data_IF_768370513887
#
_entry.id   IF_768370513887
#
_cell.length_a   1.000
_cell.length_b   1.000
_cell.length_c   1.000
_cell.angle_alpha   90.00
_cell.angle_beta   90.00
_cell.angle_gamma   90.00
#
_symmetry.space_group_name_H-M   'P 1'
#
loop_
_entity.id
_entity.type
_entity.pdbx_description
1 polymer ?
#
# COMPACT_ATOMS: atom_id res chain seq x y z
N UNK A 1 9.52 -8.28 21.82
CA UNK A 1 8.76 -7.89 20.81
C UNK A 1 7.33 -8.78 21.18
N UNK A 2 5.94 -8.92 21.78
CA UNK A 2 5.80 -9.84 22.41
C UNK A 2 3.87 -9.21 21.45
N UNK A 3 4.12 -8.51 20.49
CA UNK A 3 2.75 -7.92 19.79
C UNK A 3 1.74 -8.95 18.81
N UNK A 4 2.88 -9.44 18.24
CA UNK A 4 2.45 -10.40 16.84
C UNK A 4 1.18 -11.39 16.76
N UNK A 5 1.69 -12.02 17.85
CA UNK A 5 0.71 -13.23 17.81
C UNK A 5 -0.79 -12.48 18.21
N UNK A 6 -1.07 -12.03 19.16
CA UNK A 6 -2.48 -10.90 19.37
C UNK A 6 -3.29 -10.37 18.05
N UNK A 7 -2.43 -9.85 17.34
CA UNK A 7 -2.87 -8.91 16.00
C UNK A 7 -3.06 -10.06 15.04
N UNK A 8 -2.39 -11.06 15.19
CA UNK A 8 -2.79 -12.12 13.76
C UNK A 8 -3.73 -13.26 14.37
N UNK A 9 -4.14 -13.42 15.54
CA UNK A 9 -5.02 -13.89 15.99
C UNK A 9 -6.44 -13.52 15.66
N UNK A 10 -6.63 -12.01 16.08
CA UNK A 10 -7.62 -10.95 15.72
C UNK A 10 -7.92 -11.18 13.90
N UNK A 11 -6.81 -11.10 13.35
CA UNK A 11 -6.91 -10.80 12.17
C UNK A 11 -8.01 -12.73 10.87
N UNK A 12 -7.22 -13.15 11.59
CA UNK A 12 -7.30 -14.66 11.50
C UNK A 12 -8.59 -14.97 11.82
N UNK A 13 -9.27 -14.67 12.66
CA UNK A 13 -11.29 -14.61 13.22
C UNK A 13 -11.53 -13.69 12.37
N UNK A 14 -11.16 -12.38 11.83
CA UNK A 14 -11.88 -12.18 10.60
C UNK A 14 -12.31 -12.60 9.17
N UNK A 15 -10.61 -12.89 8.92
CA UNK A 15 -10.74 -14.02 7.80
C UNK A 15 -11.44 -14.94 7.67
N UNK A 16 -11.22 -16.13 8.60
CA UNK A 16 -12.40 -17.05 8.28
C UNK A 16 -13.91 -17.07 7.75
N UNK A 17 -14.58 -15.82 8.28
CA UNK A 17 -15.66 -15.19 7.99
C UNK A 17 -15.99 -15.31 6.84
N UNK A 18 -15.07 -14.71 5.65
CA UNK A 18 -14.38 -14.06 4.66
C UNK A 18 -14.69 -12.65 4.44
N UNK A 19 -14.76 -11.71 5.49
CA UNK A 19 -15.15 -10.37 5.26
C UNK A 19 -13.43 -9.86 5.19
N UNK A 20 -14.11 -8.84 4.59
CA UNK A 20 -12.65 -7.69 3.55
C UNK A 20 -12.16 -7.25 5.21
N UNK A 21 -10.41 -7.65 4.82
CA UNK A 21 -9.85 -6.72 5.49
C UNK A 21 -8.48 -6.05 5.45
N UNK A 22 -8.25 -4.95 6.17
CA UNK A 22 -7.22 -4.17 5.20
C UNK A 22 -5.33 -4.30 6.49
N UNK A 23 -4.37 -5.44 5.84
CA UNK A 23 -3.50 -4.92 6.34
C UNK A 23 -2.65 -3.53 5.53
N UNK A 24 -2.09 -2.97 6.40
CA UNK A 24 -0.98 -1.83 6.31
C UNK A 24 0.66 -2.17 6.42
N UNK A 25 1.33 -1.85 5.63
CA UNK A 25 2.40 -0.93 6.01
C UNK A 25 2.79 0.06 5.79
N UNK A 26 3.33 0.65 6.36
CA UNK A 26 4.41 2.11 5.99
C UNK A 26 5.34 1.88 5.95
N UNK A 27 6.56 2.47 4.32
CA UNK A 27 7.75 2.44 4.35
C UNK A 27 8.32 3.08 3.94
N UNK A 28 9.68 4.37 4.74
CA UNK A 28 10.10 5.39 4.08
C UNK A 28 10.46 4.84 2.70
N UNK A 29 10.41 6.07 1.90
CA UNK A 29 10.19 6.11 0.49
C UNK A 29 10.96 7.58 -0.05
N UNK A 30 11.42 8.48 0.62
CA UNK A 30 11.85 9.67 0.31
C UNK A 30 12.79 9.66 -0.82
N UNK A 31 13.31 8.76 -1.70
CA UNK A 31 14.03 9.06 -2.80
C UNK A 31 13.21 8.69 -4.11
N UNK A 32 11.88 8.07 -3.87
CA UNK A 32 11.03 7.68 -4.52
C UNK A 32 9.84 8.32 -5.03
N UNK A 33 9.66 8.96 -6.64
CA UNK A 33 8.37 9.38 -6.90
C UNK A 33 7.48 8.24 -7.08
N UNK A 34 6.02 9.23 -7.45
CA UNK A 34 4.88 8.23 -7.45
C UNK A 34 5.14 7.12 -9.12
N UNK A 35 5.78 7.82 -9.62
CA UNK A 35 6.25 7.06 -11.00
C UNK A 35 7.50 5.72 -10.43
N UNK A 36 8.45 6.37 -10.06
CA UNK A 36 9.31 4.84 -9.43
C UNK A 36 8.95 4.27 -8.75
N UNK A 37 8.44 4.35 -8.09
CA UNK A 37 7.51 3.36 -7.02
C UNK A 37 6.42 2.69 -8.04
N UNK A 38 5.79 2.96 -8.38
CA UNK A 38 5.27 2.25 -9.69
C UNK A 38 6.01 1.40 -10.50
N UNK A 39 6.98 1.72 -11.12
CA UNK A 39 8.18 1.11 -11.36
C UNK A 39 8.62 -0.37 -10.99
N UNK A 40 9.05 0.09 -9.75
CA UNK A 40 9.30 -1.06 -8.92
C UNK A 40 8.49 -1.76 -7.98
N UNK A 41 6.96 -1.54 -8.11
CA UNK A 41 6.19 -2.89 -7.28
C UNK A 41 5.60 -3.07 -8.34
N UNK A 42 4.94 -2.66 -9.69
CA UNK A 42 3.98 -3.42 -10.74
C UNK A 42 5.36 -3.62 -11.55
N UNK A 43 6.26 -4.17 -11.63
CA UNK A 43 7.49 -4.88 -12.13
C UNK A 43 7.05 -5.60 -13.28
N UNK A 44 6.23 -4.88 -14.25
CA UNK A 44 5.75 -5.26 -15.62
C UNK A 44 4.54 -5.95 -15.58
N UNK A 45 4.03 -6.42 -14.69
CA UNK A 45 2.44 -7.51 -13.96
C UNK A 45 1.44 -6.59 -14.32
N UNK A 46 0.57 -7.84 -15.29
CA UNK A 46 -0.59 -7.28 -15.68
C UNK A 46 -1.33 -6.60 -14.63
N UNK A 47 -2.62 -6.05 -15.45
CA UNK A 47 -3.24 -5.40 -13.95
C UNK A 47 -2.95 -4.33 -12.99
N UNK A 48 -1.74 -3.67 -13.28
CA UNK A 48 -0.77 -2.80 -12.64
C UNK A 48 -1.50 -1.70 -13.00
N UNK A 49 -1.92 -1.04 -12.31
CA UNK A 49 -2.30 0.87 -12.42
C UNK A 49 -1.49 1.80 -12.10
N UNK A 50 -1.29 3.14 -12.40
CA UNK A 50 -0.91 4.20 -11.67
C UNK A 50 -2.05 5.23 -11.89
N UNK A 51 -2.32 6.12 -10.52
CA UNK A 51 -3.27 6.90 -11.19
C UNK A 51 -2.53 8.42 -10.11
N UNK A 52 -2.49 9.35 -10.88
CA UNK A 52 -2.36 10.52 -10.64
C UNK A 52 -2.71 11.71 -11.38
N UNK A 53 -3.42 12.26 -10.36
CA UNK A 53 -3.95 13.75 -10.59
C UNK A 53 -2.97 14.94 -10.47
N UNK A 54 -2.83 15.77 -11.59
CA UNK A 54 -2.39 17.01 -11.40
C UNK A 54 -3.33 18.45 -12.13
N UNK A 55 -3.56 19.05 -10.90
CA UNK A 55 -4.42 20.11 -10.91
C UNK A 55 -3.85 21.52 -11.03
N UNK A 56 -3.80 22.22 -12.14
CA UNK A 56 -3.64 23.76 -12.13
C UNK A 56 -1.97 24.04 -11.93
N UNK A 57 -1.20 23.14 -12.60
CA UNK A 57 0.43 23.52 -12.54
C UNK A 57 1.13 23.53 -11.04
N UNK A 58 0.52 23.51 -10.14
CA UNK A 58 1.29 23.79 -8.80
C UNK A 58 1.74 22.37 -7.92
N UNK A 59 2.97 22.04 -8.61
CA UNK A 59 3.31 20.25 -7.70
C UNK A 59 3.88 20.55 -6.89
N UNK A 60 3.86 20.64 -5.75
CA UNK A 60 4.65 18.98 -4.45
C UNK A 60 3.72 19.41 -3.16
N UNK A 61 3.02 18.14 -2.75
CA UNK A 61 2.32 17.70 -1.84
C UNK A 61 1.14 16.96 -1.90
N UNK A 62 0.94 16.95 -0.39
CA UNK A 62 -0.31 15.92 0.22
C UNK A 62 -0.72 17.44 1.06
#
# INVERSE_FOLDING_TARGET
MNGGSKAFSAFAKIFETGAPQLISRELIADTQTPVSAYLKLAAGTPNSFLLESVEGGAVRGR
#
